data_IF_829190173969
#
_entry.id   IF_829190173969
#
_cell.length_a   1.000
_cell.length_b   1.000
_cell.length_c   1.000
_cell.angle_alpha   90.00
_cell.angle_beta   90.00
_cell.angle_gamma   90.00
#
_symmetry.space_group_name_H-M   'P 1'
#
loop_
_entity.id
_entity.type
_entity.pdbx_description
1 polymer ?
#
# COMPACT_ATOMS: atom_id res chain seq x y z
N UNK A 1 -2.08 1.40 -2.69
CA UNK A 1 -2.96 1.35 -1.45
C UNK A 1 -3.98 0.29 -1.39
N UNK A 2 -3.78 -0.77 -0.17
CA UNK A 2 -4.52 -2.08 -0.71
C UNK A 2 -3.89 -3.08 -0.86
N UNK A 3 -4.12 -4.12 -0.25
CA UNK A 3 -3.57 -5.41 -0.94
C UNK A 3 -4.70 -7.02 -0.59
N UNK A 4 -5.90 -6.51 -1.87
CA UNK A 4 -6.55 -7.03 -2.09
C UNK A 4 -6.49 -8.31 -3.37
N UNK A 5 -7.79 -8.38 -4.11
CA UNK A 5 -7.44 -9.18 -5.33
C UNK A 5 -6.57 -8.61 -5.71
N UNK A 6 -7.07 -7.39 -6.84
CA UNK A 6 -6.65 -5.89 -7.50
C UNK A 6 -5.19 -5.45 -6.77
N UNK A 7 -4.80 -4.85 -5.75
CA UNK A 7 -4.06 -4.50 -5.36
C UNK A 7 -2.55 -5.80 -5.21
N UNK A 8 -2.49 -6.69 -4.42
CA UNK A 8 -1.66 -7.81 -4.45
C UNK A 8 -1.18 -8.26 -5.74
N UNK A 9 -2.31 -8.53 -7.44
CA UNK A 9 -1.56 -8.23 -8.41
C UNK A 9 -1.00 -7.55 -9.42
N UNK A 10 -1.41 -6.18 -8.87
CA UNK A 10 -0.61 -4.66 -8.68
C UNK A 10 0.80 -4.74 -8.60
N UNK A 11 0.57 -5.55 -7.23
CA UNK A 11 2.42 -5.21 -6.65
C UNK A 11 3.19 -6.89 -7.43
N UNK A 12 2.40 -7.76 -7.64
CA UNK A 12 2.97 -8.48 -8.37
C UNK A 12 3.73 -8.42 -9.89
N UNK A 13 2.91 -7.98 -10.56
CA UNK A 13 3.44 -7.84 -11.83
C UNK A 13 4.15 -6.29 -11.99
N UNK A 14 4.34 -5.76 -11.18
CA UNK A 14 5.05 -4.12 -11.17
C UNK A 14 6.39 -5.23 -10.64
N UNK A 15 6.61 -5.96 -9.75
CA UNK A 15 8.05 -6.48 -9.15
C UNK A 15 8.57 -7.22 -10.46
N UNK A 16 7.52 -8.43 -11.10
CA UNK A 16 7.51 -9.26 -12.23
C UNK A 16 8.51 -8.02 -13.51
N UNK A 17 8.22 -6.72 -13.86
CA UNK A 17 8.51 -5.91 -14.63
C UNK A 17 10.30 -5.16 -14.07
N UNK A 18 10.38 -5.43 -12.63
CA UNK A 18 11.35 -4.99 -12.04
C UNK A 18 11.45 -3.34 -11.60
N UNK A 19 10.25 -3.03 -10.92
CA UNK A 19 9.87 -1.88 -10.45
C UNK A 19 10.05 -2.35 -8.38
N UNK A 20 10.57 -1.31 -7.80
CA UNK A 20 10.22 -1.66 -6.17
C UNK A 20 9.19 -1.19 -5.85
N UNK A 21 8.06 -1.99 -5.44
CA UNK A 21 6.88 -1.62 -4.49
C UNK A 21 7.68 -1.31 -2.60
N UNK A 22 7.56 -0.59 -2.66
CA UNK A 22 8.70 0.08 -1.30
C UNK A 22 7.92 0.64 0.34
N UNK A 23 6.28 0.65 -0.26
CA UNK A 23 5.55 1.32 0.65
C UNK A 23 4.32 0.21 0.30
N UNK A 24 3.10 -0.21 1.24
CA UNK A 24 1.76 -0.81 1.33
C UNK A 24 0.87 -0.08 2.42
N UNK A 25 -0.08 0.18 1.88
CA UNK A 25 -0.99 0.54 3.00
C UNK A 25 -1.90 -0.76 2.90
N UNK A 26 -2.00 -1.05 4.20
CA UNK A 26 -2.78 -2.36 4.70
C UNK A 26 -4.06 -1.86 5.82
N UNK A 27 -5.28 -2.69 5.74
CA UNK A 27 -6.03 -2.55 6.88
C UNK A 27 -5.05 -3.47 8.35
N UNK A 28 -5.53 -2.10 9.30
CA UNK A 28 -5.37 -2.21 10.41
C UNK A 28 -5.92 -1.75 11.22
N UNK A 29 -6.91 -2.68 12.21
CA UNK A 29 -7.86 -2.56 13.25
C UNK A 29 -7.67 -2.01 14.42
N UNK A 30 -6.05 -1.91 14.56
CA UNK A 30 -5.53 -1.34 15.70
C UNK A 30 -5.52 0.56 15.72
N UNK A 31 -5.56 0.83 14.54
CA UNK A 31 -5.53 2.44 14.20
C UNK A 31 -7.13 2.96 14.15
N UNK A 32 -6.72 4.08 14.43
CA UNK A 32 -8.31 4.77 14.74
C UNK A 32 -8.96 4.89 12.85
N UNK A 33 -7.86 5.33 12.30
CA UNK A 33 -8.54 4.89 10.63
C UNK A 33 -8.89 3.74 9.72
N UNK A 34 -8.81 2.61 10.50
CA UNK A 34 -8.70 1.30 10.47
C UNK A 34 -7.66 1.04 9.05
N UNK A 35 -6.62 1.82 9.26
CA UNK A 35 -5.09 0.98 8.52
C UNK A 35 -4.13 1.96 8.84
N UNK A 36 -3.14 1.08 8.26
CA UNK A 36 -1.42 1.42 8.70
C UNK A 36 -1.13 1.43 7.07
N UNK A 37 0.79 1.65 7.06
CA UNK A 37 0.95 0.97 6.02
C UNK A 37 2.22 0.42 6.24
N UNK A 38 2.73 -0.31 5.61
CA UNK A 38 4.30 -1.19 5.81
C UNK A 38 5.12 -0.10 4.49
N UNK A 39 6.00 -0.13 5.47
CA UNK A 39 8.13 0.10 4.56
C UNK A 39 8.72 -1.07 4.27
N UNK A 40 9.04 -1.03 3.22
CA UNK A 40 10.45 -1.80 3.10
C UNK A 40 11.32 -1.31 2.37
N UNK A 41 12.62 -0.89 2.58
CA UNK A 41 13.60 -0.20 2.13
C UNK A 41 13.83 -1.35 1.23
N UNK A 42 13.98 -2.94 1.07
CA UNK A 42 14.34 -3.55 -0.42
C UNK A 42 13.62 -3.79 -1.69
N UNK A 43 12.74 -3.17 -1.15
CA UNK A 43 10.34 -3.77 -1.67
C UNK A 43 10.07 -4.65 -1.37
N UNK A 44 8.77 -5.25 -1.53
CA UNK A 44 8.28 -6.31 -1.48
C UNK A 44 8.03 -7.45 -2.10
N UNK A 45 8.72 -9.30 -1.87
CA UNK A 45 8.02 -10.20 -1.97
C UNK A 45 6.73 -10.25 -2.35
N UNK A 46 6.24 -10.60 -3.38
CA UNK A 46 4.70 -10.92 -3.77
C UNK A 46 4.77 -12.31 -2.81
N UNK A 47 5.31 -13.87 -3.11
CA UNK A 47 5.12 -14.29 -2.16
C UNK A 47 5.25 -14.73 -1.22
N UNK A 48 6.23 -13.85 -0.45
CA UNK A 48 5.95 -13.98 0.80
C UNK A 48 5.49 -12.82 1.75
N UNK A 49 4.59 -12.02 1.40
CA UNK A 49 3.76 -11.62 1.41
C UNK A 49 2.44 -12.20 1.64
N UNK A 50 2.39 -12.53 0.20
CA UNK A 50 0.38 -13.59 0.08
C UNK A 50 0.80 -14.85 1.64
N UNK A 51 2.10 -15.26 1.44
CA UNK A 51 1.79 -16.22 2.57
C UNK A 51 1.97 -16.26 3.73
N UNK A 52 2.59 -15.06 3.85
CA UNK A 52 2.43 -14.54 5.65
C UNK A 52 0.76 -13.49 5.74
N UNK A 53 0.55 -13.17 4.50
CA UNK A 53 -1.76 -13.07 4.56
C UNK A 53 -1.59 -13.79 5.15
N UNK A 54 -2.17 -15.07 4.31
CA UNK A 54 -2.13 -16.36 4.07
C UNK A 54 -2.68 -16.92 5.56
N UNK A 55 -1.73 -17.23 6.19
CA UNK A 55 -1.31 -17.48 7.75
C UNK A 55 -1.90 -16.95 8.79
N UNK A 56 -1.67 -15.53 8.57
CA UNK A 56 -2.18 -14.39 9.79
C UNK A 56 -3.51 -13.80 9.71
N UNK A 57 -3.82 -14.03 8.42
CA UNK A 57 -4.99 -13.13 8.40
C UNK A 57 -5.15 -11.49 8.19
N UNK A 58 -3.58 -11.15 8.31
CA UNK A 58 -3.52 -9.98 8.44
C UNK A 58 -2.07 -9.62 7.76
N UNK A 59 -1.68 -8.50 7.22
CA UNK A 59 -0.02 -8.07 7.22
C UNK A 59 0.13 -7.26 8.17
N UNK A 60 -0.11 -6.80 9.05
CA UNK A 60 0.17 -6.67 10.19
C UNK A 60 1.50 -7.48 11.32
N UNK A 61 2.38 -6.85 11.51
CA UNK A 61 3.71 -7.59 11.90
C UNK A 61 4.48 -8.50 10.87
N UNK A 62 4.56 -8.05 9.69
CA UNK A 62 4.93 -8.68 8.46
C UNK A 62 6.38 -8.17 8.48
N UNK A 63 7.62 -9.68 8.92
CA UNK A 63 8.73 -9.04 9.16
C UNK A 63 10.01 -8.66 8.83
N UNK A 64 9.49 -8.42 7.23
CA UNK A 64 10.82 -8.09 6.57
C UNK A 64 10.12 -6.24 6.09
N UNK A 65 9.45 -5.72 6.54
CA UNK A 65 9.05 -4.25 6.84
C UNK A 65 8.51 -3.64 7.95
N UNK A 66 8.66 -2.53 8.28
CA UNK A 66 8.53 -1.67 9.16
C UNK A 66 7.28 -1.13 9.03
N UNK A 67 6.26 -1.10 9.98
CA UNK A 67 4.76 -0.51 10.39
C UNK A 67 4.84 1.29 10.19
N UNK A 68 4.22 1.86 9.13
CA UNK A 68 4.22 3.17 9.44
C UNK A 68 3.15 3.58 9.57
N UNK A 69 2.80 5.06 10.07
CA UNK A 69 1.16 5.48 10.29
C UNK A 69 0.74 5.72 8.94
N UNK A 70 -0.78 5.83 8.62
CA UNK A 70 -1.98 6.19 7.37
C UNK A 70 -1.02 7.47 7.08
N UNK A 71 -1.29 8.23 7.91
CA UNK A 71 -0.19 10.16 7.73
C UNK A 71 0.83 9.58 6.95
N UNK A 72 1.81 9.26 7.37
CA UNK A 72 3.85 8.96 6.75
C UNK A 72 2.96 8.70 5.53
N UNK A 73 2.41 7.78 5.47
CA UNK A 73 2.03 6.89 3.93
C UNK A 73 1.91 8.26 3.09
N UNK A 74 0.50 8.86 3.44
CA UNK A 74 0.34 10.07 2.41
C UNK A 74 1.08 11.11 2.50
N UNK A 75 1.82 11.56 3.07
CA UNK A 75 3.05 12.28 3.41
C UNK A 75 3.99 11.89 2.39
N UNK A 76 4.33 10.76 2.22
CA UNK A 76 5.83 9.65 1.60
C UNK A 76 5.23 10.41 0.07
N UNK A 77 6.35 10.62 -0.76
CA UNK A 77 7.14 10.79 -2.37
C UNK A 77 6.84 9.62 -2.64
N UNK A 78 6.24 9.59 -3.74
CA UNK A 78 6.04 8.17 -4.61
C UNK A 78 6.33 8.97 -6.32
N UNK A 79 6.73 8.16 -7.27
CA UNK A 79 7.14 8.12 -8.28
C UNK A 79 6.00 7.70 -9.11
N UNK A 80 5.02 6.39 -8.50
CA UNK A 80 3.79 5.74 -8.79
C UNK A 80 2.90 5.71 -7.55
N UNK A 81 1.50 6.16 -7.42
CA UNK A 81 0.74 5.74 -6.26
C UNK A 81 -0.02 4.95 -7.08
N UNK A 82 -0.85 4.06 -6.66
CA UNK A 82 -2.04 3.19 -7.08
C UNK A 82 -3.04 2.77 -5.81
N UNK A 83 -3.91 3.46 -5.85
CA UNK A 83 -5.40 3.09 -4.99
C UNK A 83 -6.24 1.89 -5.11
N UNK A 84 -6.00 0.60 -4.91
CA UNK A 84 -6.67 0.09 -5.10
C UNK A 84 -7.31 -1.02 -4.06
N UNK A 85 -7.84 0.05 -3.05
CA UNK A 85 -8.49 -0.80 -1.60
C UNK A 85 -10.30 0.25 -1.98
N UNK A 86 -10.28 1.02 -1.44
CA UNK A 86 -11.26 2.10 -1.10
C UNK A 86 -11.58 3.53 -1.99
N UNK A 87 -12.98 3.58 -2.09
CA UNK A 87 -13.52 4.94 -2.72
C UNK A 87 -12.91 5.85 -1.21
N UNK A 88 -12.81 7.34 -2.96
CA UNK A 88 -12.79 8.73 -1.83
C UNK A 88 -11.63 9.11 -0.91
N UNK A 89 -10.53 7.73 -0.71
CA UNK A 89 -8.84 7.75 -0.42
C UNK A 89 -8.52 8.69 -0.45
N UNK A 90 -8.41 9.44 -2.02
CA UNK A 90 -7.72 10.88 -2.25
C UNK A 90 -8.76 11.77 -2.22
N UNK A 91 -8.84 12.91 -0.64
CA UNK A 91 -9.58 13.81 -0.27
C UNK A 91 -8.68 15.00 -1.09
N UNK A 92 -9.52 15.83 -0.85
CA UNK A 92 -8.83 16.95 -0.88
C UNK A 92 -7.93 17.64 -0.15
N UNK A 93 -8.06 16.97 1.19
CA UNK A 93 -6.50 17.25 1.78
C UNK A 93 -5.37 16.71 1.92
N UNK A 94 -5.40 15.65 1.16
CA UNK A 94 -4.70 14.78 0.78
C UNK A 94 -4.03 15.38 -0.29
N UNK A 95 -4.80 15.51 -1.25
CA UNK A 95 -4.28 15.92 -2.47
C UNK A 95 -3.82 17.18 -2.60
N UNK A 96 -4.03 18.27 -1.53
CA UNK A 96 -3.15 19.32 -1.14
C UNK A 96 -1.92 18.99 -0.93
N UNK A 97 -1.59 17.67 -0.31
CA UNK A 97 -0.27 17.37 0.03
C UNK A 97 0.83 16.41 -0.63
N UNK A 98 -0.15 15.96 -1.73
CA UNK A 98 0.62 14.47 -2.24
C UNK A 98 1.88 14.80 -3.16
N UNK A 99 3.20 14.17 -3.28
CA UNK A 99 3.68 14.39 -3.79
C UNK A 99 3.85 12.94 -4.52
N UNK A 100 3.41 13.15 -5.91
CA UNK A 100 3.55 11.77 -6.68
C UNK A 100 3.63 12.54 -8.34
N UNK A 101 4.26 11.52 -8.89
CA UNK A 101 4.57 11.50 -10.38
C UNK A 101 3.11 11.29 -11.38
N UNK A 102 2.76 9.89 -11.00
CA UNK A 102 1.17 9.45 -11.81
C UNK A 102 0.67 8.82 -10.68
N UNK A 103 -0.42 9.04 -10.62
CA UNK A 103 -1.54 8.11 -9.76
C UNK A 103 -2.36 7.08 -11.35
N UNK A 104 -2.21 5.76 -10.92
CA UNK A 104 -3.00 5.09 -11.59
C UNK A 104 -4.20 4.27 -10.48
N UNK A 105 -5.45 4.64 -11.06
CA UNK A 105 -6.53 4.20 -9.90
C UNK A 105 -7.08 2.78 -10.27
N UNK A 106 -6.95 1.53 -9.27
CA UNK A 106 -7.44 0.41 -9.27
C UNK A 106 -8.61 0.03 -9.01
N UNK A 107 -9.15 1.33 -7.81
CA UNK A 107 -10.32 1.21 -7.51
C UNK A 107 -10.81 2.07 -8.29
N UNK A 108 -12.99 1.69 -8.04
CA UNK A 108 -13.18 2.81 -8.47
C UNK A 108 -13.61 4.30 -7.74
N UNK A 109 -13.27 5.65 -8.35
CA UNK A 109 -13.30 6.58 -7.39
C UNK A 109 -12.71 6.56 -6.34
N UNK A 110 -11.17 6.59 -6.43
CA UNK A 110 -10.34 6.55 -4.85
C UNK A 110 -10.06 7.88 -4.77
#
# INVERSE_FOLDING_TARGET
QGFGNVGSFTLKYLVEEGAKVKYLSIRDENEECGRSALYSEDGFDYESLQKYRDENKTLVGYPKAKKISDKEFWQTKFDILIPAALENIITEKIAKNLDVKLIAEDANGP
#
